data_IF_383097901486
#
_entry.id   IF_383097901486
#
_cell.length_a   1.000
_cell.length_b   1.000
_cell.length_c   1.000
_cell.angle_alpha   90.00
_cell.angle_beta   90.00
_cell.angle_gamma   90.00
#
_symmetry.space_group_name_H-M   'P 1'
#
loop_
_entity.id
_entity.type
_entity.pdbx_description
1 polymer ?
#
# COMPACT_ATOMS: atom_id res chain seq x y z
N UNK A 1 -4.67 -27.55 -14.97
CA UNK A 1 -3.72 -26.69 -14.88
C UNK A 1 -4.66 -25.59 -13.37
N UNK A 2 -5.97 -25.77 -13.61
CA UNK A 2 -6.73 -24.74 -12.56
C UNK A 2 -6.38 -25.67 -11.46
N UNK A 3 -6.77 -26.85 -10.93
CA UNK A 3 -6.83 -27.61 -9.87
C UNK A 3 -5.63 -27.45 -9.32
N UNK A 4 -4.32 -27.40 -9.68
CA UNK A 4 -2.77 -26.84 -8.76
C UNK A 4 -3.03 -25.67 -7.97
N UNK A 5 -3.84 -24.78 -8.63
CA UNK A 5 -3.69 -23.48 -7.89
C UNK A 5 -4.55 -23.19 -6.88
N UNK A 6 -5.74 -24.49 -6.88
CA UNK A 6 -6.96 -25.08 -6.06
C UNK A 6 -6.29 -25.43 -4.47
N UNK A 7 -5.23 -26.50 -5.01
CA UNK A 7 -4.71 -27.10 -3.99
C UNK A 7 -3.63 -26.16 -3.18
N UNK A 8 -3.10 -25.64 -3.71
CA UNK A 8 -1.96 -24.35 -3.59
C UNK A 8 -2.64 -23.42 -1.83
N UNK A 9 -4.60 -23.47 -2.10
CA UNK A 9 -5.46 -22.67 -1.85
C UNK A 9 -5.54 -23.16 -0.36
N UNK A 10 -5.20 -24.72 -0.18
CA UNK A 10 -5.78 -25.36 0.92
C UNK A 10 -4.88 -25.06 1.99
N UNK A 11 -3.31 -25.27 1.44
CA UNK A 11 -2.28 -25.73 2.25
C UNK A 11 -1.83 -23.67 2.83
N UNK A 12 -2.19 -23.36 2.43
CA UNK A 12 -2.37 -21.88 3.62
C UNK A 12 -2.88 -21.57 4.41
N UNK A 13 -2.21 -22.15 5.57
CA UNK A 13 -2.97 -22.09 6.90
C UNK A 13 -3.59 -20.03 6.68
N UNK A 14 -4.78 -20.69 6.72
CA UNK A 14 -5.90 -18.89 6.86
C UNK A 14 -5.61 -17.96 8.11
N UNK A 15 -4.65 -17.10 7.37
CA UNK A 15 -3.99 -15.83 7.99
C UNK A 15 -5.41 -15.37 8.59
N UNK A 16 -5.88 -15.23 9.80
CA UNK A 16 -6.99 -14.47 10.29
C UNK A 16 -6.21 -13.15 10.60
N UNK A 17 -5.83 -12.35 9.11
CA UNK A 17 -6.08 -10.76 9.21
C UNK A 17 -7.13 -10.01 9.44
N UNK A 18 -6.78 -9.40 11.10
CA UNK A 18 -7.92 -8.71 11.17
C UNK A 18 -7.71 -6.89 10.51
N UNK A 19 -8.22 -6.11 9.49
CA UNK A 19 -8.03 -5.25 9.14
C UNK A 19 -8.79 -4.59 9.65
N UNK A 20 -7.73 -3.25 10.00
CA UNK A 20 -8.56 -1.91 10.48
C UNK A 20 -8.55 -0.96 9.61
N UNK A 21 -9.61 -0.30 9.41
CA UNK A 21 -9.62 0.78 8.59
C UNK A 21 -9.86 2.00 9.52
N UNK A 22 -8.84 2.90 8.68
CA UNK A 22 -8.60 4.09 10.21
C UNK A 22 -9.60 4.95 9.48
N UNK A 23 -10.09 5.95 10.26
CA UNK A 23 -11.30 7.03 10.14
C UNK A 23 -10.05 7.92 9.76
N UNK A 24 -9.68 8.45 8.60
CA UNK A 24 -9.05 9.71 8.05
C UNK A 24 -9.62 11.27 8.07
N UNK A 25 -10.77 11.13 8.47
CA UNK A 25 -11.78 12.21 7.99
C UNK A 25 -10.88 13.67 8.57
N UNK A 26 -10.35 13.30 9.49
CA UNK A 26 -9.64 14.46 10.30
C UNK A 26 -8.76 15.13 9.20
N UNK A 27 -7.67 14.25 8.78
CA UNK A 27 -6.23 14.58 8.02
C UNK A 27 -6.57 15.04 7.08
N UNK A 28 -8.27 14.82 6.26
CA UNK A 28 -8.30 15.46 5.14
C UNK A 28 -8.92 16.78 5.35
N UNK A 29 -9.99 16.91 6.42
CA UNK A 29 -10.18 18.33 7.21
C UNK A 29 -9.53 19.39 7.12
N UNK A 30 -8.17 18.47 8.11
CA UNK A 30 -6.75 19.65 8.11
C UNK A 30 -6.28 19.83 6.62
N UNK A 31 -6.07 19.10 5.31
CA UNK A 31 -5.68 19.24 4.14
C UNK A 31 -6.19 20.07 3.67
N UNK A 32 -7.43 20.23 3.39
CA UNK A 32 -8.52 21.17 3.02
C UNK A 32 -9.00 22.50 3.73
N UNK A 33 -8.35 22.71 4.66
CA UNK A 33 -8.43 23.94 5.19
C UNK A 33 -6.91 24.87 4.98
N UNK A 34 -6.17 24.02 4.41
CA UNK A 34 -4.95 24.44 3.73
C UNK A 34 -4.87 25.68 2.87
N UNK A 35 -4.16 26.55 3.05
CA UNK A 35 -3.84 27.33 1.78
C UNK A 35 -2.73 26.94 0.95
N UNK A 36 -2.93 27.69 -0.36
CA UNK A 36 -1.66 26.81 -1.59
C UNK A 36 -0.35 26.74 -1.02
N UNK A 37 0.36 27.85 -0.41
CA UNK A 37 1.86 27.62 -0.27
C UNK A 37 1.89 26.39 0.57
N UNK A 38 1.26 25.99 1.84
CA UNK A 38 1.56 25.33 2.69
C UNK A 38 1.14 24.15 1.83
N UNK A 39 0.11 23.80 1.34
CA UNK A 39 0.12 22.33 0.25
C UNK A 39 1.08 22.44 -0.65
N UNK A 40 1.69 23.59 -1.20
CA UNK A 40 3.27 23.04 -2.11
C UNK A 40 4.24 22.80 -1.21
N UNK A 41 4.36 23.78 -0.30
CA UNK A 41 5.84 23.44 0.93
C UNK A 41 5.45 21.50 0.93
N UNK A 42 3.86 21.24 1.31
CA UNK A 42 3.79 19.63 2.11
C UNK A 42 3.92 18.76 0.52
N UNK A 43 3.93 18.51 -0.44
CA UNK A 43 3.89 18.57 -1.73
C UNK A 43 5.47 18.12 -2.08
N UNK A 44 6.10 19.20 -2.11
CA UNK A 44 8.29 19.35 -1.71
C UNK A 44 8.57 18.19 -1.45
N UNK A 45 8.01 17.93 -0.36
CA UNK A 45 8.32 16.73 0.67
C UNK A 45 7.44 15.84 0.97
N UNK A 46 6.68 15.60 0.49
CA UNK A 46 5.64 13.95 0.95
C UNK A 46 5.57 13.59 -0.13
N UNK A 47 5.20 14.71 -1.69
CA UNK A 47 4.60 14.19 -2.74
C UNK A 47 3.09 14.19 -2.74
N UNK A 48 2.60 13.06 -3.74
CA UNK A 48 1.09 12.81 -3.79
C UNK A 48 0.29 11.81 -2.53
N UNK A 49 1.40 11.93 -1.66
CA UNK A 49 0.33 11.91 0.11
C UNK A 49 -0.80 11.91 0.09
N UNK A 50 -1.09 12.98 0.81
CA UNK A 50 -2.64 13.83 0.69
C UNK A 50 -3.65 13.00 -0.19
N UNK A 51 -3.41 12.64 -1.48
CA UNK A 51 -4.64 11.96 -2.61
C UNK A 51 -4.56 10.67 -2.04
N UNK A 52 -4.03 9.75 -0.71
CA UNK A 52 -4.21 8.67 -0.66
C UNK A 52 -4.99 8.54 0.49
N UNK A 53 -5.88 9.85 1.25
CA UNK A 53 -6.65 9.88 1.97
C UNK A 53 -7.88 9.61 1.79
N UNK A 54 -8.26 9.96 0.02
CA UNK A 54 -9.69 9.56 -0.38
C UNK A 54 -9.42 8.19 -1.25
N UNK A 55 -8.02 7.12 -1.19
CA UNK A 55 -8.13 5.81 -1.55
C UNK A 55 -9.30 4.67 -0.24
N UNK A 56 -9.97 4.13 -0.93
CA UNK A 56 -10.57 3.36 -0.26
C UNK A 56 -9.87 1.92 -0.52
N UNK A 57 -9.76 1.45 0.38
CA UNK A 57 -9.30 -0.15 0.57
C UNK A 57 -10.10 -0.95 1.21
N UNK A 58 -10.58 -1.81 -0.12
CA UNK A 58 -11.37 -2.79 0.09
C UNK A 58 -11.28 -4.05 1.15
N UNK A 59 -11.80 -4.28 2.13
CA UNK A 59 -11.37 -5.03 2.68
C UNK A 59 -11.57 -6.08 2.68
N UNK A 60 -12.48 -6.92 1.75
CA UNK A 60 -11.89 -8.30 1.38
C UNK A 60 -11.11 -8.43 0.22
N UNK A 61 -10.85 -7.08 -0.80
CA UNK A 61 -9.34 -7.53 -1.43
C UNK A 61 -8.17 -7.23 -0.73
N UNK A 62 -8.18 -6.55 0.53
CA UNK A 62 -6.63 -6.81 1.05
C UNK A 62 -6.97 -8.02 1.51
N UNK A 63 -7.80 -8.36 2.38
CA UNK A 63 -7.71 -9.80 2.99
C UNK A 63 -7.67 -10.95 2.00
N UNK A 64 -8.28 -11.04 0.73
CA UNK A 64 -7.65 -12.13 -0.26
C UNK A 64 -6.16 -11.51 -0.23
N UNK A 65 -5.47 -10.25 -0.47
CA UNK A 65 -4.33 -9.89 -0.69
C UNK A 65 -3.14 -10.57 0.18
N UNK A 66 -3.58 -10.64 1.18
CA UNK A 66 -2.50 -10.78 2.32
C UNK A 66 -2.36 -12.17 3.11
N UNK A 67 -3.52 -12.90 2.11
CA UNK A 67 -2.85 -14.47 2.18
C UNK A 67 -1.99 -15.04 1.33
N UNK A 68 -1.45 -14.04 0.58
CA UNK A 68 -0.55 -14.05 -0.07
C UNK A 68 1.25 -13.48 0.51
N UNK A 69 1.11 -13.30 1.37
CA UNK A 69 1.98 -12.17 2.02
C UNK A 69 3.12 -13.47 3.02
N UNK A 70 4.14 -13.18 2.39
CA UNK A 70 5.38 -14.03 2.85
C UNK A 70 6.52 -13.44 3.66
N UNK A 71 6.12 -13.97 4.78
CA UNK A 71 7.06 -13.20 5.84
C UNK A 71 8.64 -13.62 5.85
N UNK A 72 9.08 -14.63 5.26
CA UNK A 72 10.12 -14.79 5.18
C UNK A 72 10.92 -13.85 4.27
N UNK A 73 9.94 -13.39 2.92
CA UNK A 73 10.74 -12.69 1.99
C UNK A 73 10.45 -11.22 2.21
N UNK A 74 9.22 -11.14 2.88
CA UNK A 74 8.40 -9.73 3.04
C UNK A 74 8.08 -9.15 1.67
N UNK A 75 7.55 -9.96 1.08
CA UNK A 75 6.71 -10.07 -0.11
C UNK A 75 5.21 -10.90 -0.37
N UNK A 76 4.57 -10.23 -1.28
CA UNK A 76 3.15 -11.03 -1.74
C UNK A 76 3.63 -11.96 -3.17
N UNK A 77 3.42 -13.42 -2.77
CA UNK A 77 3.61 -14.26 -3.71
C UNK A 77 2.95 -15.09 -4.39
N UNK A 78 2.82 -14.59 -5.18
CA UNK A 78 1.44 -15.20 -6.38
C UNK A 78 2.11 -16.40 -7.35
N UNK A 79 2.28 -17.88 -6.87
CA UNK A 79 2.88 -18.47 -7.85
C UNK A 79 4.05 -18.83 -7.66
N UNK A 80 5.21 -18.47 -8.81
CA UNK A 80 6.60 -18.25 -9.11
C UNK A 80 6.90 -16.55 -9.13
N UNK A 81 5.79 -15.94 -8.79
CA UNK A 81 6.08 -14.17 -8.75
C UNK A 81 5.79 -13.77 -7.85
N UNK A 82 6.64 -13.08 -7.14
CA UNK A 82 7.39 -11.95 -6.14
C UNK A 82 6.63 -10.79 -6.36
N UNK A 83 5.67 -10.23 -6.02
CA UNK A 83 5.38 -8.46 -6.41
C UNK A 83 5.82 -8.06 -4.55
N UNK A 84 7.19 -7.17 -5.17
CA UNK A 84 7.86 -6.62 -4.24
C UNK A 84 7.73 -5.04 -5.18
N UNK A 85 6.93 -3.67 -4.57
CA UNK A 85 6.88 -2.98 -4.63
C UNK A 85 8.69 -2.52 -4.71
N UNK A 86 9.07 -1.54 -5.62
CA UNK A 86 10.54 -1.16 -5.59
C UNK A 86 10.39 0.49 -5.16
N UNK A 87 12.00 0.77 -4.78
CA UNK A 87 12.11 2.00 -4.23
C UNK A 87 11.79 2.86 -5.21
N UNK A 88 12.12 2.87 -6.53
CA UNK A 88 11.57 3.58 -7.80
C UNK A 88 9.58 3.77 -8.32
N UNK A 89 9.05 2.68 -7.88
CA UNK A 89 7.59 2.58 -7.91
C UNK A 89 7.17 3.45 -6.73
N UNK A 90 7.58 3.07 -5.59
CA UNK A 90 6.56 4.06 -4.45
C UNK A 90 7.50 5.68 -4.87
N UNK A 91 8.61 5.99 -5.17
CA UNK A 91 8.70 7.18 -5.70
C UNK A 91 8.05 8.06 -6.43
N UNK A 92 7.47 6.91 -7.79
CA UNK A 92 7.20 7.03 -9.18
C UNK A 92 5.40 7.46 -8.70
N UNK A 93 5.18 6.62 -7.67
CA UNK A 93 3.51 6.42 -7.44
C UNK A 93 3.35 7.81 -6.56
N UNK A 94 4.26 7.98 -5.65
CA UNK A 94 4.39 9.32 -4.47
C UNK A 94 4.63 10.72 -4.96
N UNK A 95 5.11 10.38 -6.27
CA UNK A 95 6.03 11.58 -7.09
C UNK A 95 6.88 12.50 -5.79
N UNK A 96 7.17 11.55 -5.12
CA UNK A 96 8.24 12.37 -4.29
C UNK A 96 9.37 12.72 -4.41
N UNK A 97 10.13 14.20 -4.26
CA UNK A 97 11.31 14.90 -5.19
C UNK A 97 12.58 14.31 -4.00
N UNK A 98 12.22 13.87 -2.84
CA UNK A 98 13.22 13.33 -1.90
C UNK A 98 13.38 12.59 -1.41
N UNK A 99 13.86 11.14 -2.64
CA UNK A 99 14.41 10.00 -1.21
C UNK A 99 15.68 10.19 -2.41
N UNK A 100 16.12 11.55 -1.88
CA UNK A 100 18.11 11.17 -2.55
C UNK A 100 18.72 9.89 -0.60
N UNK A 101 18.27 8.94 -0.54
CA UNK A 101 19.30 7.90 0.10
C UNK A 101 20.48 8.74 0.04
N UNK A 102 20.86 9.00 0.59
CA UNK A 102 22.87 9.31 0.43
C UNK A 102 23.61 8.01 0.66
N UNK A 103 24.18 7.62 -0.38
CA UNK A 103 24.67 6.39 -0.37
C UNK A 103 26.00 6.09 0.24
#
# INVERSE_FOLDING_TARGET
MENDFLDKMEDNVVVRVCVIQNNLQELKEIWDQWDDEVKQLFYNNYGDLPYFFDIKVGEHLFRALAQFWNSTYSCFTFGEVDLVPTTEEYTSLLRCPRIQVDK
#
